data_IF_314671500157
#
_entry.id   IF_314671500157
#
_cell.length_a   1.000
_cell.length_b   1.000
_cell.length_c   1.000
_cell.angle_alpha   90.00
_cell.angle_beta   90.00
_cell.angle_gamma   90.00
#
_symmetry.space_group_name_H-M   'P 1'
#
loop_
_entity.id
_entity.type
_entity.pdbx_description
1 polymer ?
#
# COMPACT_ATOMS: atom_id res chain seq x y z
N UNK A 1 -15.44 3.18 -25.16
CA UNK A 1 -15.78 3.39 -23.70
C UNK A 1 -15.15 5.00 -24.02
N UNK A 2 -15.91 5.96 -23.05
CA UNK A 2 -14.66 7.30 -22.64
C UNK A 2 -13.91 6.55 -21.60
N UNK A 3 -12.53 7.29 -21.82
CA UNK A 3 -11.76 6.79 -20.14
C UNK A 3 -11.60 8.00 -18.97
N UNK A 4 -11.95 7.54 -18.03
CA UNK A 4 -11.80 8.55 -17.24
C UNK A 4 -10.23 9.42 -16.86
N UNK A 5 -10.14 10.18 -16.01
CA UNK A 5 -8.25 10.50 -16.38
C UNK A 5 -8.27 11.17 -14.73
N UNK A 6 -6.78 10.96 -14.32
CA UNK A 6 -6.35 11.41 -12.92
C UNK A 6 -5.69 12.46 -13.09
N UNK A 7 -5.58 13.45 -12.40
CA UNK A 7 -4.55 14.65 -12.27
C UNK A 7 -3.79 14.65 -10.80
N UNK A 8 -2.24 14.58 -11.20
CA UNK A 8 -1.11 14.56 -9.99
C UNK A 8 -0.81 16.41 -9.73
N UNK A 9 -0.49 16.17 -8.48
CA UNK A 9 -0.51 17.69 -8.13
C UNK A 9 0.44 18.31 -8.70
N UNK A 10 1.47 17.78 -9.63
CA UNK A 10 2.71 18.54 -10.17
C UNK A 10 1.94 18.43 -11.78
N UNK A 11 0.50 18.30 -11.72
CA UNK A 11 -0.26 18.87 -13.56
C UNK A 11 0.01 17.64 -14.40
N UNK A 12 0.68 16.56 -14.04
CA UNK A 12 0.23 15.28 -15.08
C UNK A 12 -0.90 14.86 -14.87
N UNK A 13 -1.57 14.20 -16.19
CA UNK A 13 -2.82 13.63 -16.62
C UNK A 13 -2.63 12.63 -16.69
N UNK A 14 -3.14 11.31 -15.86
CA UNK A 14 -3.26 10.16 -16.37
C UNK A 14 -4.70 9.24 -16.80
N UNK A 15 -4.66 8.44 -17.39
CA UNK A 15 -6.12 7.59 -18.02
C UNK A 15 -5.45 6.38 -17.12
N UNK A 16 -7.29 6.46 -16.50
CA UNK A 16 -7.65 4.98 -15.76
C UNK A 16 -7.97 3.89 -16.46
N UNK A 17 -7.46 2.92 -16.74
CA UNK A 17 -7.96 1.88 -16.98
C UNK A 17 -9.69 1.31 -17.33
N UNK A 18 -10.39 1.19 -18.05
CA UNK A 18 -11.95 0.72 -18.19
C UNK A 18 -12.20 -0.08 -17.19
N UNK A 19 -13.39 -0.13 -16.69
CA UNK A 19 -13.82 -1.35 -15.77
C UNK A 19 -14.15 -2.79 -16.46
N UNK A 20 -13.74 -2.90 -17.67
CA UNK A 20 -13.13 -4.11 -18.48
C UNK A 20 -11.69 -3.96 -17.93
N UNK A 21 -10.88 -3.54 -18.72
CA UNK A 21 -9.46 -2.92 -18.52
C UNK A 21 -8.90 -3.69 -17.23
N UNK A 22 -9.89 -3.08 -15.85
CA UNK A 22 -9.22 -3.45 -14.93
C UNK A 22 -9.69 -5.11 -14.16
N UNK A 23 -10.96 -5.49 -14.68
CA UNK A 23 -11.53 -7.17 -14.96
C UNK A 23 -10.62 -7.49 -15.09
N UNK A 24 -9.88 -7.11 -16.21
CA UNK A 24 -9.10 -8.24 -16.88
C UNK A 24 -7.45 -8.42 -16.02
N UNK A 25 -7.22 -7.17 -15.60
CA UNK A 25 -5.87 -7.33 -14.87
C UNK A 25 -6.00 -7.75 -13.56
N UNK A 26 -7.31 -7.64 -13.18
CA UNK A 26 -7.66 -8.26 -11.52
C UNK A 26 -8.04 -9.93 -11.57
N UNK A 27 -8.19 -10.09 -12.61
CA UNK A 27 -8.01 -11.71 -13.15
C UNK A 27 -6.89 -12.48 -13.38
N UNK A 28 -5.82 -11.51 -14.23
CA UNK A 28 -4.74 -11.96 -14.13
C UNK A 28 -3.77 -11.91 -12.52
N UNK A 29 -4.12 -10.81 -11.84
CA UNK A 29 -3.35 -11.13 -10.50
C UNK A 29 -3.98 -12.27 -10.06
N UNK A 30 -5.03 -12.48 -10.32
CA UNK A 30 -5.76 -13.71 -9.38
C UNK A 30 -5.26 -14.68 -9.64
N UNK A 31 -4.65 -14.81 -11.16
CA UNK A 31 -4.14 -16.25 -11.98
C UNK A 31 -2.69 -16.59 -11.55
N UNK A 32 -2.20 -15.84 -10.77
CA UNK A 32 -0.73 -15.78 -10.54
C UNK A 32 -0.60 -16.54 -9.48
N UNK A 33 0.01 -17.73 -9.77
CA UNK A 33 0.35 -18.61 -8.04
C UNK A 33 1.29 -18.16 -7.30
N UNK A 34 2.37 -17.49 -7.32
CA UNK A 34 2.96 -16.65 -6.49
C UNK A 34 3.00 -14.93 -5.80
N UNK A 35 2.10 -14.55 -6.94
CA UNK A 35 1.14 -13.35 -6.25
C UNK A 35 -0.56 -13.37 -5.51
N UNK A 36 -0.57 -14.69 -5.45
CA UNK A 36 -2.26 -14.53 -4.38
C UNK A 36 -1.92 -13.94 -3.26
N UNK A 37 -3.53 -13.27 -3.29
CA UNK A 37 -3.94 -12.25 -1.83
C UNK A 37 -3.48 -13.24 -0.28
N UNK A 38 -2.85 -12.07 0.38
CA UNK A 38 -2.88 -12.99 1.74
C UNK A 38 -4.36 -12.96 2.62
N UNK A 39 -4.47 -13.90 2.94
CA UNK A 39 -5.62 -14.42 4.28
C UNK A 39 -5.43 -13.55 5.44
N UNK A 40 -6.72 -12.83 6.21
CA UNK A 40 -6.42 -12.08 7.00
C UNK A 40 -5.34 -12.50 8.21
N UNK A 41 -4.86 -14.06 8.56
CA UNK A 41 -4.46 -14.38 9.34
C UNK A 41 -3.14 -13.68 9.12
N UNK A 42 -2.46 -14.43 7.30
CA UNK A 42 -1.26 -14.20 6.74
C UNK A 42 -0.74 -12.23 6.91
N UNK A 43 -2.11 -11.68 6.36
CA UNK A 43 -2.04 -10.34 6.68
C UNK A 43 -1.81 -10.00 8.40
N UNK A 44 -1.98 -10.04 9.32
CA UNK A 44 -1.92 -9.90 10.71
C UNK A 44 -0.46 -10.61 10.91
N UNK A 45 -0.45 -11.62 10.38
CA UNK A 45 1.49 -12.19 10.81
C UNK A 45 1.85 -11.12 9.90
N UNK A 46 2.13 -10.73 8.43
CA UNK A 46 2.84 -10.26 8.01
C UNK A 46 2.90 -8.62 8.28
N UNK A 47 1.76 -7.92 9.16
CA UNK A 47 1.88 -6.71 9.26
C UNK A 47 2.84 -6.68 10.59
N UNK A 48 2.94 -8.04 11.53
CA UNK A 48 3.70 -7.53 12.97
C UNK A 48 5.30 -8.23 12.64
N UNK A 49 5.83 -8.76 11.34
CA UNK A 49 6.72 -9.10 10.91
C UNK A 49 7.84 -7.56 10.23
N UNK A 50 6.58 -7.00 9.95
CA UNK A 50 7.15 -5.79 9.41
C UNK A 50 7.93 -4.64 10.26
N UNK A 51 9.23 -5.32 10.69
CA UNK A 51 9.59 -4.24 11.09
C UNK A 51 9.77 -3.10 10.47
N UNK A 52 9.71 -1.78 10.86
CA UNK A 52 9.78 -0.71 10.28
C UNK A 52 11.40 -0.12 10.58
N UNK A 53 11.94 -0.59 9.39
CA UNK A 53 13.48 -0.13 9.20
C UNK A 53 13.97 1.15 9.67
N UNK A 54 13.16 1.89 10.69
CA UNK A 54 13.89 2.71 11.08
C UNK A 54 13.42 2.38 12.71
N UNK A 55 14.50 2.43 13.66
CA UNK A 55 14.32 1.82 15.20
C UNK A 55 13.46 2.96 15.71
N UNK A 56 12.95 2.15 16.73
CA UNK A 56 12.26 3.35 17.17
C UNK A 56 13.12 4.51 18.26
N UNK A 57 13.08 5.37 17.85
CA UNK A 57 14.61 6.20 18.71
C UNK A 57 13.55 6.44 19.84
N UNK A 58 13.96 5.91 20.61
CA UNK A 58 13.46 6.37 22.22
C UNK A 58 13.23 7.22 22.60
N UNK A 59 11.86 8.08 22.61
CA UNK A 59 11.55 9.32 22.54
C UNK A 59 11.67 9.58 23.85
N UNK A 60 13.21 10.16 24.51
CA UNK A 60 13.47 10.68 25.96
C UNK A 60 12.08 10.77 27.03
N UNK A 61 11.87 10.64 27.70
CA UNK A 61 10.95 10.47 28.38
C UNK A 61 10.80 12.04 28.62
N UNK A 62 9.82 12.99 28.50
CA UNK A 62 9.20 14.54 28.98
C UNK A 62 9.56 14.00 30.10
N UNK A 63 10.78 14.86 30.43
CA UNK A 63 10.40 15.42 32.00
C UNK A 63 11.83 14.37 32.84
N UNK A 64 12.99 15.12 32.23
CA UNK A 64 13.88 15.01 33.71
C UNK A 64 14.35 16.95 33.89
N UNK A 65 13.92 17.38 34.98
CA UNK A 65 13.83 18.66 35.38
C UNK A 65 15.62 18.99 36.25
N UNK A 66 16.14 19.83 34.74
CA UNK A 66 17.75 20.38 35.19
C UNK A 66 17.29 20.95 36.58
N UNK A 67 18.24 20.09 37.57
CA UNK A 67 18.12 20.81 39.16
C UNK A 67 19.90 21.56 38.66
#
# INVERSE_FOLDING_TARGET
MPRDTVKTRDGRVFELPTDEEDAEIHAAAMADPDARPYTDAEREEARTRRQFGRPSIGRPPYGEPKI
#
